data_IF_180312504877
#
_entry.id   IF_180312504877
#
_cell.length_a   1.000
_cell.length_b   1.000
_cell.length_c   1.000
_cell.angle_alpha   90.00
_cell.angle_beta   90.00
_cell.angle_gamma   90.00
#
_symmetry.space_group_name_H-M   'P 1'
#
loop_
_entity.id
_entity.type
_entity.pdbx_description
1 polymer ?
#
# COMPACT_ATOMS: atom_id res chain seq x y z
N UNK A 1 -1.92 -13.06 1.37
CA UNK A 1 -3.29 -13.16 1.39
C UNK A 1 -3.32 -11.16 1.05
N UNK A 2 -4.39 -11.05 0.71
CA UNK A 2 -4.65 -9.69 0.47
C UNK A 2 -6.18 -8.77 0.43
N UNK A 3 -6.37 -7.69 -0.46
CA UNK A 3 -7.71 -6.85 -0.78
C UNK A 3 -7.18 -6.12 -1.80
N UNK A 4 -7.87 -5.35 -2.69
CA UNK A 4 -7.85 -4.72 -3.74
C UNK A 4 -8.75 -3.31 -2.95
N UNK A 5 -8.59 -2.34 -3.19
CA UNK A 5 -9.13 -0.98 -2.68
C UNK A 5 -9.53 0.12 -4.10
N UNK A 6 -10.57 0.44 -4.21
CA UNK A 6 -10.99 1.39 -5.11
C UNK A 6 -10.53 2.81 -4.18
N UNK A 7 -9.79 3.47 -4.74
CA UNK A 7 -9.45 5.04 -4.37
C UNK A 7 -10.53 5.75 -4.24
N UNK A 8 -11.30 6.26 -3.38
CA UNK A 8 -12.24 7.56 -2.99
C UNK A 8 -10.74 8.70 -3.26
N UNK A 9 -9.78 8.81 -2.64
CA UNK A 9 -8.98 9.76 -2.30
C UNK A 9 -7.82 9.38 -3.07
N UNK A 10 -6.42 10.30 -2.88
CA UNK A 10 -5.06 10.48 -3.96
C UNK A 10 -4.11 10.33 -3.03
N UNK A 11 -4.22 10.12 -1.59
CA UNK A 11 -3.40 9.64 -0.58
C UNK A 11 -3.12 8.30 -0.39
N UNK A 12 -2.29 7.62 -0.38
CA UNK A 12 -1.83 6.45 0.80
C UNK A 12 -1.06 6.54 2.12
N UNK A 13 -1.93 5.78 3.17
CA UNK A 13 -1.03 5.97 4.56
C UNK A 13 -0.82 5.13 4.94
N UNK A 14 0.21 4.67 6.08
CA UNK A 14 0.75 3.72 6.52
C UNK A 14 -0.50 2.70 6.97
N UNK A 15 -0.41 1.51 6.75
CA UNK A 15 -1.79 0.40 7.60
C UNK A 15 -1.05 0.16 8.87
N UNK A 16 0.22 0.01 8.96
CA UNK A 16 0.73 -0.03 10.00
C UNK A 16 2.21 0.63 10.32
N UNK A 17 2.72 0.84 11.68
CA UNK A 17 4.16 1.32 12.10
C UNK A 17 5.36 0.52 11.71
N UNK A 18 5.99 0.41 10.69
CA UNK A 18 7.18 -0.06 10.30
C UNK A 18 8.19 0.30 9.55
N UNK A 19 9.09 -0.68 9.09
CA UNK A 19 10.35 0.12 8.13
C UNK A 19 9.49 -0.01 6.97
N UNK A 20 9.93 1.45 6.16
CA UNK A 20 9.70 0.61 5.11
C UNK A 20 10.83 0.21 4.32
N UNK A 21 10.57 -1.34 3.60
CA UNK A 21 11.85 -2.01 3.04
C UNK A 21 12.06 -2.04 1.59
N UNK A 22 10.96 -1.22 0.65
CA UNK A 22 10.58 -1.10 -0.65
C UNK A 22 10.07 0.48 -1.01
N UNK A 23 10.74 0.94 -1.58
CA UNK A 23 9.97 2.53 -2.21
C UNK A 23 10.95 3.12 -3.60
N UNK A 24 10.47 2.07 -3.85
CA UNK A 24 10.62 1.77 -5.60
C UNK A 24 11.19 3.04 -6.36
N UNK A 25 12.36 3.49 -6.32
CA UNK A 25 13.12 4.17 -7.15
C UNK A 25 13.30 3.31 -8.67
N UNK A 26 12.61 4.29 -9.80
CA UNK A 26 12.06 5.15 -10.02
C UNK A 26 10.84 5.09 -10.54
N UNK A 27 9.96 3.92 -10.55
CA UNK A 27 8.59 3.44 -10.54
C UNK A 27 6.99 4.15 -9.21
N UNK A 28 7.66 4.36 -8.46
CA UNK A 28 7.48 4.94 -7.18
C UNK A 28 5.82 4.57 -6.61
N UNK A 29 5.07 3.59 -7.79
CA UNK A 29 4.16 2.45 -7.53
C UNK A 29 3.54 1.87 -6.33
N UNK A 30 4.66 1.43 -5.75
CA UNK A 30 4.56 0.36 -4.97
C UNK A 30 5.78 0.13 -3.95
N UNK A 31 4.99 0.24 -2.21
CA UNK A 31 5.96 0.63 -1.34
C UNK A 31 5.62 -1.13 0.03
N UNK A 32 7.08 -1.38 0.35
CA UNK A 32 6.93 -2.38 1.38
C UNK A 32 7.19 -2.18 2.39
N UNK A 33 6.70 -2.74 3.42
CA UNK A 33 6.43 -2.12 4.98
C UNK A 33 6.69 -3.48 5.81
N UNK A 34 7.95 -3.34 6.59
CA UNK A 34 8.09 -4.47 7.60
C UNK A 34 7.43 -3.86 9.20
N UNK A 35 6.48 -4.23 9.27
CA UNK A 35 5.59 -3.97 10.33
C UNK A 35 6.87 -4.26 11.78
N UNK A 36 6.25 -3.60 12.44
CA UNK A 36 6.78 -3.68 13.95
C UNK A 36 6.41 -4.97 14.98
N UNK A 37 5.22 -5.24 14.44
CA UNK A 37 4.05 -6.39 14.92
C UNK A 37 4.46 -7.38 13.60
N UNK A 38 5.54 -7.76 13.27
CA UNK A 38 6.07 -8.48 11.86
C UNK A 38 5.71 -8.97 11.03
N UNK A 39 4.56 -8.09 10.64
CA UNK A 39 3.38 -8.64 9.31
C UNK A 39 4.61 -7.95 8.19
N UNK A 40 4.51 -8.36 6.96
CA UNK A 40 4.98 -7.84 5.83
C UNK A 40 3.98 -7.53 4.55
N UNK A 41 3.71 -6.06 4.87
CA UNK A 41 2.61 -5.39 4.29
C UNK A 41 3.22 -4.55 2.47
N UNK A 42 2.93 -5.09 1.84
CA UNK A 42 3.20 -4.59 0.17
C UNK A 42 1.82 -4.02 -0.39
N UNK A 43 2.13 -2.69 -0.51
CA UNK A 43 0.74 -1.81 -1.25
C UNK A 43 1.40 -1.51 -2.68
N UNK A 44 0.43 -1.79 -3.62
CA UNK A 44 0.75 -1.36 -5.09
C UNK A 44 -0.46 -0.41 -5.34
N UNK A 45 -0.07 0.52 -6.05
CA UNK A 45 -1.23 1.86 -6.49
C UNK A 45 -1.56 1.48 -8.00
N UNK A 46 -2.51 1.24 -8.56
CA UNK A 46 -2.61 1.11 -9.70
C UNK A 46 -2.64 -0.42 -9.99
N UNK A 47 -2.76 -1.38 -11.71
CA UNK A 47 -2.30 -2.06 -12.07
C UNK A 47 -2.04 -2.09 -13.56
N UNK A 48 -0.32 -2.35 -13.47
CA UNK A 48 0.21 -2.18 -14.56
C UNK A 48 1.25 -0.83 -14.58
N UNK A 49 1.17 0.07 -13.41
CA UNK A 49 1.20 1.28 -13.31
C UNK A 49 2.92 1.72 -13.30
N UNK A 50 3.55 0.22 -13.80
CA UNK A 50 5.35 0.62 -13.82
C UNK A 50 5.71 1.39 -14.84
N UNK A 51 4.95 1.15 -16.04
CA UNK A 51 4.82 1.50 -16.94
C UNK A 51 5.39 3.53 -17.25
N UNK A 52 4.44 3.85 -16.67
CA UNK A 52 4.10 5.38 -15.86
C UNK A 52 5.61 5.76 -15.36
N UNK A 53 6.65 5.25 -15.12
CA UNK A 53 8.00 5.39 -14.67
C UNK A 53 8.05 6.76 -13.55
N UNK A 54 7.14 6.10 -12.51
CA UNK A 54 7.05 7.15 -11.35
C UNK A 54 6.16 8.35 -11.57
N UNK A 55 5.53 8.82 -12.85
CA UNK A 55 4.54 9.81 -13.59
C UNK A 55 3.60 9.63 -12.71
N UNK A 56 3.09 10.86 -11.95
CA UNK A 56 1.62 10.93 -11.34
C UNK A 56 1.95 10.43 -9.73
N UNK A 57 2.98 10.19 -9.41
CA UNK A 57 3.36 9.46 -8.64
C UNK A 57 4.30 10.02 -7.28
N UNK A 58 4.08 10.32 -5.81
CA UNK A 58 5.10 11.06 -5.18
C UNK A 58 5.24 10.36 -3.96
N UNK A 59 6.26 9.59 -3.44
CA UNK A 59 6.14 9.25 -2.34
C UNK A 59 7.40 9.93 -1.02
N UNK A 60 6.73 10.20 0.16
CA UNK A 60 7.16 10.44 1.34
C UNK A 60 8.32 10.39 1.96
N UNK A 61 8.43 8.67 2.17
CA UNK A 61 9.36 7.84 3.10
C UNK A 61 10.18 7.80 1.55
N UNK A 62 11.79 7.05 2.18
CA UNK A 62 12.74 6.28 1.42
C UNK A 62 12.87 4.91 2.73
N UNK A 63 13.70 3.98 1.30
CA UNK A 63 13.98 2.90 2.11
C UNK A 63 14.76 2.74 3.02
N UNK A 64 14.64 1.94 4.46
CA UNK A 64 15.10 1.91 5.45
C UNK A 64 14.55 3.01 6.83
N UNK A 65 13.77 4.10 6.27
CA UNK A 65 12.83 4.71 6.82
C UNK A 65 11.66 4.47 7.87
N UNK A 66 11.59 4.15 9.06
CA UNK A 66 10.47 3.89 10.28
C UNK A 66 9.39 5.29 9.89
N UNK A 67 8.04 4.20 9.40
CA UNK A 67 6.82 5.39 9.71
C UNK A 67 5.81 4.77 10.67
N UNK A 68 4.62 5.48 10.61
CA UNK A 68 4.08 5.56 11.96
C UNK A 68 2.50 5.19 11.15
N UNK A 69 2.10 4.13 11.72
CA UNK A 69 0.70 4.01 11.19
C UNK A 69 -0.34 5.14 11.27
N UNK A 70 -1.16 5.34 9.93
CA UNK A 70 -1.35 6.56 9.78
C UNK A 70 -1.01 7.63 8.90
N UNK A 71 0.29 7.69 9.20
CA UNK A 71 1.43 8.30 8.23
C UNK A 71 1.22 8.54 7.16
N UNK A 72 1.54 9.66 6.17
CA UNK A 72 1.49 9.63 4.44
C UNK A 72 2.26 9.07 3.74
N UNK A 73 2.15 7.73 3.13
CA UNK A 73 3.22 7.24 2.46
C UNK A 73 3.68 7.68 1.22
N UNK A 74 2.32 8.36 0.44
CA UNK A 74 2.29 7.40 -1.11
C UNK A 74 1.16 8.82 -1.82
N UNK A 75 1.30 9.90 -2.62
CA UNK A 75 0.18 10.48 -2.99
C UNK A 75 0.66 9.72 -4.54
N UNK A 76 -0.90 10.10 -5.02
CA UNK A 76 -0.82 9.58 -6.83
C UNK A 76 -1.91 10.66 -7.50
N UNK A 77 -1.88 10.71 -8.71
CA UNK A 77 -2.95 11.24 -9.57
C UNK A 77 -3.40 9.84 -10.04
N UNK A 78 -5.09 10.36 -10.13
CA UNK A 78 -5.66 9.02 -10.61
C UNK A 78 -6.27 9.71 -11.66
N UNK A 79 -6.13 10.43 -12.26
CA UNK A 79 -6.13 11.39 -13.37
C UNK A 79 -5.44 10.80 -14.77
N UNK A 80 -3.82 10.91 -13.87
CA UNK A 80 -2.67 10.43 -14.67
C UNK A 80 -2.67 8.93 -15.00
N UNK A 81 -3.37 8.11 -14.18
CA UNK A 81 -3.15 6.64 -14.15
C UNK A 81 -4.29 6.24 -15.30
N UNK A 82 -5.52 6.93 -15.08
CA UNK A 82 -6.56 6.71 -16.03
C UNK A 82 -6.11 7.00 -17.13
N UNK A 83 -5.10 8.53 -17.87
CA UNK A 83 -4.72 8.76 -18.89
C UNK A 83 -3.84 8.17 -19.63
N UNK A 84 -2.93 7.19 -18.76
CA UNK A 84 -2.31 6.21 -19.50
C UNK A 84 -2.97 4.67 -19.62
N UNK A 85 -4.06 4.63 -18.80
CA UNK A 85 -5.05 3.55 -19.26
C UNK A 85 -5.06 2.26 -18.46
N UNK A 86 -4.39 2.76 -17.45
CA UNK A 86 -4.34 2.07 -15.96
C UNK A 86 -5.71 1.80 -15.24
N UNK A 87 -5.89 0.85 -14.54
CA UNK A 87 -6.89 0.73 -13.57
C UNK A 87 -6.31 1.56 -11.87
N UNK A 88 -6.87 2.39 -11.20
CA UNK A 88 -6.83 3.07 -10.16
C UNK A 88 -6.62 2.40 -8.78
N UNK A 89 -7.15 0.77 -8.72
CA UNK A 89 -6.84 -0.01 -8.09
C UNK A 89 -6.56 -0.24 -7.30
N UNK A 90 -6.16 0.27 -5.50
CA UNK A 90 -5.16 -0.19 -4.68
C UNK A 90 -4.50 -1.83 -4.18
N UNK A 91 -3.81 -1.91 -4.77
CA UNK A 91 -3.59 -3.41 -3.96
C UNK A 91 -2.97 -3.49 -2.58
N UNK A 92 -3.88 -4.14 -1.40
CA UNK A 92 -2.76 -4.30 0.14
C UNK A 92 -2.40 -5.54 0.30
N UNK A 93 -1.46 -6.27 0.40
CA UNK A 93 -1.22 -7.95 0.73
C UNK A 93 -0.24 -7.86 1.74
N UNK A 94 -0.69 -8.74 2.46
CA UNK A 94 0.31 -9.36 3.39
C UNK A 94 1.34 -10.40 2.59
N UNK A 95 2.47 -10.06 2.59
CA UNK A 95 3.55 -11.26 1.91
C UNK A 95 4.43 -12.26 2.79
N UNK A 96 4.52 -12.27 3.95
CA UNK A 96 4.52 -13.18 4.87
C UNK A 96 3.67 -13.93 5.32
N UNK A 97 2.39 -14.51 4.91
CA UNK A 97 1.39 -14.98 5.42
C UNK A 97 1.35 -16.30 5.92
N UNK A 98 2.41 -17.17 5.15
CA UNK A 98 3.02 -18.19 5.64
C UNK A 98 3.70 -18.39 7.19
N UNK A 99 4.06 -17.80 7.24
CA UNK A 99 4.58 -17.03 8.99
C UNK A 99 3.87 -16.32 9.98
N UNK A 100 2.10 -16.75 9.54
CA UNK A 100 1.25 -16.26 10.39
C UNK A 100 0.57 -17.07 10.80
N UNK A 101 -0.06 -17.58 11.75
CA UNK A 101 -1.35 -18.65 12.56
C UNK A 101 -2.86 -18.02 11.93
N UNK A 102 -3.01 -17.28 11.68
CA UNK A 102 -4.48 -16.78 10.74
C UNK A 102 -4.30 -15.28 10.13
N UNK A 103 -4.72 -14.98 8.96
CA UNK A 103 -5.18 -14.06 8.40
C UNK A 103 -6.44 -14.03 8.04
N UNK A 104 -7.55 -12.61 8.55
CA UNK A 104 -8.84 -12.59 8.35
C UNK A 104 -8.88 -11.00 7.98
N UNK A 105 -9.87 -10.89 6.90
CA UNK A 105 -10.51 -9.78 6.33
C UNK A 105 -11.96 -9.26 7.57
N UNK A 106 -11.30 -8.09 7.62
CA UNK A 106 -12.64 -8.19 8.40
C UNK A 106 -13.28 -7.04 8.19
N UNK A 107 -13.19 -6.43 7.09
CA UNK A 107 -13.98 -5.39 6.79
C UNK A 107 -14.48 -5.59 4.89
N UNK A 108 -15.86 -4.92 4.50
CA UNK A 108 -16.36 -5.81 3.13
C UNK A 108 -16.87 -4.16 3.50
N UNK A 109 -16.92 -3.69 1.84
CA UNK A 109 -17.40 -2.27 1.19
C UNK A 109 -16.92 -1.41 1.92
N UNK A 110 -17.50 0.04 1.42
CA UNK A 110 -16.67 1.37 2.10
C UNK A 110 -16.08 1.06 3.33
N UNK A 111 -14.74 1.51 3.51
CA UNK A 111 -13.30 1.70 4.73
C UNK A 111 -12.89 2.71 4.33
N UNK A 112 -12.97 3.84 5.65
CA UNK A 112 -12.28 4.91 6.02
C UNK A 112 -10.58 4.47 6.09
N UNK A 113 -9.55 5.37 5.83
CA UNK A 113 -8.23 5.39 6.55
C UNK A 113 -8.00 5.26 7.29
N UNK A 114 -7.52 4.22 8.00
CA UNK A 114 -6.77 3.76 9.02
C UNK A 114 -7.82 3.19 10.08
N UNK A 115 -9.06 2.50 9.41
CA UNK A 115 -10.20 1.96 9.84
C UNK A 115 -9.11 0.33 9.63
N UNK A 116 -9.44 -0.89 10.33
CA UNK A 116 -8.97 -2.08 10.07
C UNK A 116 -9.50 -3.04 8.99
N UNK A 117 -8.64 -3.16 8.02
CA UNK A 117 -9.08 -4.26 7.00
C UNK A 117 -9.02 -5.62 6.75
N UNK A 118 -7.72 -5.77 7.45
CA UNK A 118 -7.30 -6.94 7.69
C UNK A 118 -6.58 -7.68 9.31
N UNK A 119 -6.72 -8.30 9.63
CA UNK A 119 -6.00 -8.94 10.64
C UNK A 119 -6.01 -10.18 11.27
N UNK A 120 -4.53 -10.55 11.77
CA UNK A 120 -3.71 -11.47 11.83
C UNK A 120 -3.11 -12.18 13.14
N UNK A 121 -3.13 -13.62 13.28
CA UNK A 121 -2.52 -13.82 14.54
C UNK A 121 -1.03 -13.96 14.18
N UNK A 122 0.33 -13.94 14.75
CA UNK A 122 1.31 -14.68 14.65
C UNK A 122 1.48 -16.15 15.73
#
# INVERSE_FOLDING_TARGET
>A
KGCGIEPEGECVYAPVSGTLTAAGAPNYHALGIQGDDGAEVLIHVGVDTVEMKGEGFKVYGEKGAHVKAGEPLLSFSKDKIKAAGHDTVVIMALTNTDDLASVEFTHEGPVKAGEPVISFKK
#
